data_IF_431669221288
#
_entry.id   IF_431669221288
#
_cell.length_a   1.000
_cell.length_b   1.000
_cell.length_c   1.000
_cell.angle_alpha   90.00
_cell.angle_beta   90.00
_cell.angle_gamma   90.00
#
_symmetry.space_group_name_H-M   'P 1'
#
loop_
_entity.id
_entity.type
_entity.pdbx_description
1 polymer ?
#
# COMPACT_ATOMS: atom_id res chain seq x y z
N UNK A 1 4.55 10.40 -4.70
CA UNK A 1 4.23 11.08 -2.94
C UNK A 1 5.14 11.46 -2.17
N UNK A 2 4.91 12.19 -1.24
CA UNK A 2 6.02 12.87 -0.29
C UNK A 2 6.28 11.31 0.62
N UNK A 3 7.37 11.12 1.51
CA UNK A 3 7.79 10.18 2.02
C UNK A 3 7.02 10.40 3.25
N UNK A 4 6.26 11.02 4.18
CA UNK A 4 5.28 11.60 4.82
C UNK A 4 4.09 10.07 4.84
N UNK A 5 3.80 10.79 3.48
CA UNK A 5 2.63 10.09 2.90
C UNK A 5 2.66 8.41 2.54
N UNK A 6 3.99 7.92 2.46
CA UNK A 6 4.17 6.71 2.52
C UNK A 6 4.29 6.17 3.49
N UNK A 7 4.92 6.91 4.75
CA UNK A 7 4.81 6.02 6.40
C UNK A 7 2.76 6.21 6.63
N UNK A 8 2.36 7.27 5.67
CA UNK A 8 1.11 7.06 6.50
C UNK A 8 0.56 5.89 6.21
N UNK A 9 0.56 5.48 4.84
CA UNK A 9 -0.17 4.26 4.04
C UNK A 9 0.42 3.34 4.96
N UNK A 10 1.54 3.22 4.77
CA UNK A 10 2.09 1.82 5.51
C UNK A 10 1.25 1.44 7.04
N UNK A 11 0.80 2.80 7.77
CA UNK A 11 0.65 2.46 9.26
C UNK A 11 -0.75 2.42 9.04
N UNK A 12 -1.53 2.72 7.75
CA UNK A 12 -2.64 2.47 7.10
C UNK A 12 -3.07 0.67 6.88
N UNK A 13 -1.90 0.26 6.10
CA UNK A 13 -2.32 -1.39 5.90
C UNK A 13 -1.86 -2.20 7.02
N UNK A 14 -1.26 -1.65 8.09
CA UNK A 14 -0.86 -2.37 9.34
C UNK A 14 -2.42 -2.44 9.97
N UNK A 15 -2.74 -1.01 10.03
CA UNK A 15 -4.06 -0.95 10.90
C UNK A 15 -5.40 -1.80 10.45
N UNK A 16 -5.18 -2.41 9.21
CA UNK A 16 -6.34 -3.32 7.84
C UNK A 16 -5.87 -4.54 8.14
N UNK A 17 -4.99 -4.57 8.31
CA UNK A 17 -4.47 -6.25 9.04
C UNK A 17 -4.91 -6.69 10.11
N UNK A 18 -4.36 -5.59 11.05
CA UNK A 18 -4.99 -5.92 12.46
C UNK A 18 -6.63 -6.17 12.41
N UNK A 19 -7.37 -5.36 11.32
CA UNK A 19 -8.41 -5.25 11.65
C UNK A 19 -9.50 -6.74 11.10
N UNK A 20 -8.07 -7.08 9.78
CA UNK A 20 -8.84 -8.42 9.12
C UNK A 20 -8.70 -9.51 10.12
N UNK A 21 -7.92 -9.82 11.01
CA UNK A 21 -8.00 -10.69 12.43
C UNK A 21 -9.31 -10.41 13.52
N UNK A 22 -9.36 -9.21 13.63
CA UNK A 22 -10.27 -9.10 14.89
C UNK A 22 -11.82 -9.23 14.07
N UNK A 23 -11.97 -9.22 13.32
CA UNK A 23 -13.30 -9.17 11.95
C UNK A 23 -13.44 -11.28 12.33
N UNK A 24 -14.44 -11.21 12.34
CA UNK A 24 -15.24 -12.80 12.27
C UNK A 24 -16.51 -12.78 11.01
N UNK A 25 -16.50 -12.06 10.15
CA UNK A 25 -17.36 -11.82 9.02
C UNK A 25 -16.55 -12.29 8.40
N UNK A 26 -16.67 -13.27 7.12
CA UNK A 26 -15.92 -14.07 5.89
C UNK A 26 -16.15 -13.38 4.93
N UNK A 27 -17.02 -12.28 4.77
CA UNK A 27 -16.83 -11.53 3.81
C UNK A 27 -16.74 -10.09 3.80
N UNK A 28 -16.73 -9.51 5.07
CA UNK A 28 -15.95 -8.06 5.53
C UNK A 28 -14.38 -8.64 5.55
N UNK A 29 -13.30 -10.41 6.00
CA UNK A 29 -12.54 -10.60 5.83
C UNK A 29 -12.30 -10.62 4.51
N UNK A 30 -12.64 -11.06 3.78
CA UNK A 30 -12.66 -11.02 1.79
C UNK A 30 -11.80 -9.48 1.68
N UNK A 31 -12.90 -8.61 2.16
CA UNK A 31 -12.98 -7.16 1.82
C UNK A 31 -12.02 -6.39 1.83
N UNK A 32 -11.81 -6.53 3.16
CA UNK A 32 -10.55 -6.14 3.82
C UNK A 32 -9.29 -6.88 3.56
N UNK A 33 -8.53 -7.58 2.80
CA UNK A 33 -7.71 -8.23 2.01
C UNK A 33 -7.39 -7.83 1.06
N UNK A 34 -8.96 -7.85 -0.21
CA UNK A 34 -8.92 -7.11 -1.07
C UNK A 34 -8.44 -5.77 -0.93
N UNK A 35 -8.73 -4.91 -0.21
CA UNK A 35 -7.95 -3.43 0.16
C UNK A 35 -6.54 -3.52 0.39
N UNK A 36 -6.48 -4.19 1.05
CA UNK A 36 -4.92 -4.60 1.53
C UNK A 36 -4.22 -4.78 0.52
N UNK A 37 -4.43 -5.87 -0.62
CA UNK A 37 -3.71 -6.40 -1.50
C UNK A 37 -3.23 -5.11 -2.57
N UNK A 38 -4.73 -4.34 -2.46
CA UNK A 38 -4.57 -2.62 -3.48
C UNK A 38 -3.48 -1.96 -2.97
N UNK A 39 -4.19 -1.56 -1.82
CA UNK A 39 -2.94 -0.31 -1.01
C UNK A 39 -1.54 -0.86 -0.98
N UNK A 40 -0.98 -2.23 -1.15
CA UNK A 40 0.23 -2.61 -1.00
C UNK A 40 0.69 -2.65 -2.63
N UNK A 41 -0.12 -2.98 -3.48
CA UNK A 41 0.08 -2.43 -5.10
C UNK A 41 0.49 -1.15 -5.22
N UNK A 42 -0.29 -0.14 -4.38
CA UNK A 42 -0.28 1.21 -4.86
C UNK A 42 0.68 1.89 -4.62
N UNK A 43 1.13 1.74 -2.64
CA UNK A 43 2.59 1.58 -2.25
C UNK A 43 4.06 0.93 -2.64
N UNK A 44 4.12 0.08 -3.21
CA UNK A 44 5.07 -0.38 -3.92
C UNK A 44 5.37 0.14 -5.55
N UNK A 45 4.19 0.48 -6.14
CA UNK A 45 4.22 1.45 -6.87
C UNK A 45 4.86 2.85 -7.00
N UNK A 46 4.22 3.54 -5.83
CA UNK A 46 4.63 4.51 -5.63
C UNK A 46 6.33 4.70 -4.94
N UNK A 47 6.70 3.15 -4.41
CA UNK A 47 7.99 3.38 -3.96
C UNK A 47 8.90 2.89 -5.32
N UNK A 48 8.27 2.27 -6.24
CA UNK A 48 9.34 2.17 -7.88
C UNK A 48 8.95 3.49 -8.75
N UNK A 49 8.52 4.32 -8.46
CA UNK A 49 8.33 5.45 -8.93
C UNK A 49 9.29 6.78 -8.76
N UNK A 50 9.57 6.50 -7.60
CA UNK A 50 9.89 7.35 -6.55
C UNK A 50 11.71 6.87 -6.41
N UNK A 51 11.93 5.43 -6.90
CA UNK A 51 13.03 4.63 -7.31
C UNK A 51 13.88 4.85 -8.47
N UNK A 52 12.84 4.89 -10.00
CA UNK A 52 13.32 5.64 -10.60
C UNK A 52 14.68 6.80 -10.93
N UNK A 53 15.24 6.44 -11.45
CA UNK A 53 16.56 7.70 -11.57
C UNK A 53 16.26 8.02 -12.79
N UNK A 54 15.56 9.37 -12.84
CA UNK A 54 15.92 10.06 -13.81
C UNK A 54 16.76 9.31 -14.74
N UNK A 55 16.42 8.14 -15.61
CA UNK A 55 17.04 8.11 -16.97
C UNK A 55 17.50 9.24 -17.85
N UNK A 56 18.26 10.67 -17.57
CA UNK A 56 18.32 11.37 -18.61
C UNK A 56 19.33 10.24 -19.59
N UNK A 57 18.42 9.95 -20.70
CA UNK A 57 19.10 9.64 -21.70
C UNK A 57 19.26 10.95 -22.87
N UNK A 58 20.97 11.28 -22.78
CA UNK A 58 21.42 12.35 -23.71
C UNK A 58 21.52 11.30 -24.59
N UNK A 59 20.97 12.61 -26.03
CA UNK A 59 20.64 12.02 -27.42
C UNK A 59 22.12 11.37 -28.28
#
# INVERSE_FOLDING_TARGET
MTERQLRDREVEIVRYRLLEREVTDPLATCLLHAIIEQLEADLQRDRDIGQRPCECRPL
#
